data_IF_530104104408
#
_entry.id   IF_530104104408
#
_cell.length_a   1.000
_cell.length_b   1.000
_cell.length_c   1.000
_cell.angle_alpha   90.00
_cell.angle_beta   90.00
_cell.angle_gamma   90.00
#
_symmetry.space_group_name_H-M   'P 1'
#
loop_
_entity.id
_entity.type
_entity.pdbx_description
1 polymer ?
#
# COMPACT_ATOMS: atom_id res chain seq x y z
N UNK A 1 -16.35 -80.00 24.75
CA UNK A 1 -16.13 -78.33 25.05
C UNK A 1 -14.51 -77.84 25.04
N UNK A 2 -14.17 -77.39 23.65
CA UNK A 2 -13.00 -77.24 22.99
C UNK A 2 -13.01 -75.99 22.54
N UNK A 3 -13.94 -75.24 22.13
CA UNK A 3 -14.21 -74.61 21.66
C UNK A 3 -14.84 -72.82 22.19
N UNK A 4 -14.93 -72.83 22.93
CA UNK A 4 -15.05 -71.61 24.11
C UNK A 4 -13.44 -71.12 24.61
N UNK A 5 -12.75 -71.87 24.83
CA UNK A 5 -11.05 -71.35 25.42
C UNK A 5 -10.44 -70.52 23.90
N UNK A 6 -10.69 -71.09 22.54
CA UNK A 6 -10.42 -70.80 21.63
C UNK A 6 -10.56 -69.06 21.07
N UNK A 7 -11.78 -69.03 21.45
CA UNK A 7 -12.35 -67.54 21.23
C UNK A 7 -12.22 -66.91 22.20
N UNK A 8 -12.15 -67.13 24.01
CA UNK A 8 -11.19 -66.10 24.63
C UNK A 8 -9.66 -65.91 24.89
N UNK A 9 -9.06 -66.92 23.96
CA UNK A 9 -7.60 -66.63 23.68
C UNK A 9 -7.47 -65.70 22.22
N UNK A 10 -7.90 -66.03 20.96
CA UNK A 10 -8.53 -64.72 20.65
C UNK A 10 -8.18 -63.15 20.60
N UNK A 11 -9.90 -63.17 21.62
CA UNK A 11 -10.70 -62.11 21.83
C UNK A 11 -9.01 -61.35 22.72
N UNK A 12 -8.51 -62.19 23.37
CA UNK A 12 -7.08 -61.54 24.50
C UNK A 12 -6.05 -60.84 23.52
N UNK A 13 -5.48 -61.71 22.93
CA UNK A 13 -4.91 -61.53 21.34
C UNK A 13 -5.06 -59.73 21.13
N UNK A 14 -6.31 -60.16 20.70
CA UNK A 14 -6.84 -58.65 19.85
C UNK A 14 -6.71 -57.51 20.14
N UNK A 15 -7.30 -57.91 21.88
CA UNK A 15 -7.08 -56.59 22.78
C UNK A 15 -5.85 -55.75 23.14
N UNK A 16 -4.84 -56.78 23.86
CA UNK A 16 -3.32 -56.38 23.53
C UNK A 16 -2.76 -55.92 22.23
N UNK A 17 -3.54 -56.43 21.09
CA UNK A 17 -3.16 -56.07 19.84
C UNK A 17 -3.22 -53.87 19.54
N UNK A 18 -4.82 -54.14 20.24
CA UNK A 18 -5.63 -52.70 20.13
C UNK A 18 -4.62 -51.83 21.22
N UNK A 19 -4.25 -52.36 22.54
CA UNK A 19 -3.39 -51.49 23.24
C UNK A 19 -2.03 -51.21 23.01
N UNK A 20 -1.71 -52.10 22.56
CA UNK A 20 0.27 -51.62 21.86
C UNK A 20 0.09 -51.11 20.82
N UNK A 21 -0.99 -51.36 19.88
CA UNK A 21 -1.19 -50.19 18.72
C UNK A 21 -1.82 -48.58 18.90
N UNK A 22 -2.48 -48.40 19.75
CA UNK A 22 -3.21 -47.16 20.53
C UNK A 22 -1.76 -46.32 21.24
N UNK A 23 -0.81 -47.69 22.17
CA UNK A 23 0.12 -46.44 22.57
C UNK A 23 1.36 -46.13 21.78
N UNK A 24 1.26 -47.21 20.52
CA UNK A 24 2.36 -46.93 19.17
C UNK A 24 2.11 -45.34 18.72
N UNK A 25 0.57 -45.44 18.49
CA UNK A 25 -0.06 -44.16 17.56
C UNK A 25 0.33 -43.17 18.49
N UNK A 26 -0.09 -42.81 19.98
CA UNK A 26 0.71 -42.18 20.68
C UNK A 26 2.04 -41.32 20.85
N UNK A 27 2.90 -42.61 20.41
CA UNK A 27 4.43 -42.40 20.19
C UNK A 27 4.52 -41.51 19.35
N UNK A 28 4.09 -41.68 18.41
CA UNK A 28 4.21 -41.47 16.74
C UNK A 28 4.06 -39.78 16.89
N UNK A 29 2.83 -39.31 17.53
CA UNK A 29 2.20 -37.82 17.41
C UNK A 29 3.32 -37.20 17.38
N UNK A 30 4.58 -37.35 17.75
CA UNK A 30 5.56 -36.33 18.63
C UNK A 30 7.02 -36.71 17.66
N UNK A 31 7.31 -35.84 16.57
CA UNK A 31 8.02 -35.69 15.60
C UNK A 31 7.81 -34.15 14.51
N UNK A 32 7.49 -33.06 15.01
CA UNK A 32 8.07 -31.66 14.47
C UNK A 32 9.14 -31.38 13.80
N UNK A 33 9.33 -31.88 13.28
CA UNK A 33 10.65 -31.05 12.67
C UNK A 33 10.68 -29.75 12.12
N UNK A 34 11.92 -29.10 12.71
CA UNK A 34 11.77 -27.51 12.24
C UNK A 34 12.43 -27.69 11.24
N UNK A 35 11.55 -27.15 9.77
CA UNK A 35 12.16 -26.98 8.48
C UNK A 35 11.06 -26.80 7.69
N UNK A 36 11.01 -25.56 7.34
CA UNK A 36 10.82 -24.91 5.72
C UNK A 36 8.79 -25.16 5.88
N UNK A 37 8.22 -24.05 6.11
CA UNK A 37 7.35 -23.15 4.94
C UNK A 37 6.72 -21.97 5.19
N UNK A 38 6.47 -21.19 4.01
CA UNK A 38 6.06 -19.73 3.89
C UNK A 38 5.48 -19.18 5.09
N UNK A 39 6.49 -17.76 5.09
CA UNK A 39 5.68 -16.80 6.45
C UNK A 39 4.69 -16.36 5.36
N UNK A 40 3.39 -16.55 5.79
CA UNK A 40 2.01 -15.78 6.10
C UNK A 40 2.25 -15.11 6.86
N UNK A 41 2.92 -14.13 7.15
CA UNK A 41 2.53 -13.46 8.35
C UNK A 41 1.32 -12.96 7.88
N UNK A 42 0.74 -13.39 8.66
CA UNK A 42 -0.65 -13.35 9.31
C UNK A 42 -0.08 -12.01 10.75
N UNK A 43 -0.41 -10.95 10.77
CA UNK A 43 0.21 -10.22 11.65
C UNK A 43 -0.94 -10.76 12.90
N UNK A 44 -0.76 -11.47 13.71
CA UNK A 44 -1.36 -11.95 14.98
C UNK A 44 -1.49 -11.20 15.51
N UNK A 45 -1.89 -9.60 15.80
CA UNK A 45 -2.50 -8.72 16.52
C UNK A 45 -2.42 -9.18 18.02
N UNK A 46 -1.54 -9.01 19.01
CA UNK A 46 -1.66 -9.39 20.62
C UNK A 46 -2.90 -8.52 20.90
N UNK A 47 -3.54 -8.70 21.58
CA UNK A 47 -4.40 -7.88 22.59
C UNK A 47 -3.85 -6.61 23.16
N UNK A 48 -3.04 -6.91 23.90
CA UNK A 48 -1.83 -6.16 24.54
C UNK A 48 -1.56 -4.59 23.16
N UNK A 49 -0.64 -5.44 22.02
CA UNK A 49 -1.15 -3.76 21.06
C UNK A 49 -1.85 -2.98 20.36
N UNK A 50 -2.76 -3.62 20.34
CA UNK A 50 -4.33 -3.17 19.80
C UNK A 50 -4.93 -2.23 21.04
N UNK A 51 -4.45 -2.97 22.29
CA UNK A 51 -4.95 -2.18 23.72
C UNK A 51 -4.24 -1.02 23.65
N UNK A 52 -2.60 -1.02 23.33
CA UNK A 52 -1.88 0.21 23.36
C UNK A 52 -2.13 1.23 22.16
N UNK A 53 -2.08 0.97 21.44
CA UNK A 53 -2.90 1.47 20.06
C UNK A 53 -3.90 2.52 20.40
N UNK A 54 -5.44 2.15 20.96
CA UNK A 54 -6.63 2.37 21.24
C UNK A 54 -6.38 3.08 22.28
N UNK A 55 -5.35 3.35 22.90
CA UNK A 55 -4.82 3.42 24.31
C UNK A 55 -4.30 4.86 24.30
N UNK A 56 -3.62 4.97 22.95
CA UNK A 56 -2.78 6.34 22.50
C UNK A 56 -4.24 7.36 21.58
N UNK A 57 -5.10 6.51 21.10
CA UNK A 57 -6.08 7.42 20.24
C UNK A 57 -7.09 7.70 21.12
N UNK A 58 -7.12 7.47 21.94
CA UNK A 58 -8.17 8.31 23.33
C UNK A 58 -7.34 9.35 24.12
N UNK A 59 -6.11 9.55 23.60
CA UNK A 59 -5.58 10.45 24.66
C UNK A 59 -5.56 11.80 24.86
N UNK A 60 -6.34 12.80 24.75
CA UNK A 60 -6.72 14.11 24.55
C UNK A 60 -5.40 14.99 24.28
N UNK A 61 -5.47 15.38 23.43
CA UNK A 61 -4.82 16.87 22.66
C UNK A 61 -3.49 16.20 22.08
N UNK A 62 -3.29 14.13 21.91
CA UNK A 62 -2.32 13.91 21.23
C UNK A 62 -2.74 14.20 19.31
N UNK A 63 -3.80 14.03 19.35
CA UNK A 63 -3.86 14.25 17.72
C UNK A 63 -4.98 15.49 17.71
N UNK A 64 -4.16 16.15 16.45
CA UNK A 64 -4.56 18.15 16.61
C UNK A 64 -5.06 17.95 15.05
N UNK A 65 -6.19 18.41 14.91
CA UNK A 65 -6.91 18.86 13.38
C UNK A 65 -5.58 19.73 12.82
N UNK A 66 -5.33 19.81 11.47
CA UNK A 66 -4.56 20.85 10.98
C UNK A 66 -5.33 21.79 10.81
N UNK A 67 -4.41 23.10 11.08
CA UNK A 67 -5.52 23.96 10.16
C UNK A 67 -5.54 24.19 8.97
N UNK A 68 -5.07 23.58 8.15
CA UNK A 68 -5.35 23.53 6.78
C UNK A 68 -4.76 22.41 6.39
N UNK A 69 -5.21 21.79 4.91
CA UNK A 69 -5.20 20.73 4.87
C UNK A 69 -4.13 20.63 3.22
N UNK A 70 -4.49 21.97 2.75
CA UNK A 70 -3.19 22.62 1.98
C UNK A 70 -2.36 23.62 2.02
N UNK A 71 -1.34 24.51 1.96
CA UNK A 71 -0.66 25.02 1.92
C UNK A 71 -1.37 26.24 1.18
N UNK A 72 -1.16 27.83 1.79
CA UNK A 72 -1.33 28.93 0.95
C UNK A 72 -1.06 28.91 -0.70
N UNK A 73 0.17 28.45 -1.00
CA UNK A 73 1.07 28.11 -2.55
C UNK A 73 -0.34 26.85 -2.86
N UNK A 74 0.09 25.67 -2.25
CA UNK A 74 -1.32 24.50 -2.88
C UNK A 74 -2.12 25.13 -3.25
N UNK A 75 -2.97 25.81 -2.35
CA UNK A 75 -4.43 25.71 -2.52
C UNK A 75 -4.54 27.00 -3.97
N UNK A 76 -3.89 27.84 -3.92
CA UNK A 76 -3.81 28.66 -5.58
C UNK A 76 -3.34 27.86 -6.42
N UNK A 77 -2.74 26.87 -6.65
CA UNK A 77 -2.59 25.74 -7.69
C UNK A 77 -3.96 25.04 -7.71
N UNK A 78 -4.31 24.60 -6.76
CA UNK A 78 -5.56 23.60 -6.65
C UNK A 78 -7.08 24.31 -7.15
N UNK A 79 -6.98 25.82 -7.21
CA UNK A 79 -7.94 26.57 -7.58
C UNK A 79 -7.75 27.17 -8.82
N UNK A 80 -6.52 26.81 -9.37
CA UNK A 80 -6.10 26.80 -10.49
C UNK A 80 -6.48 25.99 -11.50
N UNK A 81 -5.86 24.75 -10.94
CA UNK A 81 -6.29 23.34 -11.54
C UNK A 81 -8.39 23.42 -11.76
N UNK A 82 -8.86 23.98 -10.71
CA UNK A 82 -10.40 23.83 -11.13
C UNK A 82 -10.94 24.48 -11.67
N UNK A 83 -10.29 25.70 -12.10
CA UNK A 83 -10.82 27.08 -12.91
C UNK A 83 -10.38 26.38 -14.62
N UNK A 84 -8.96 25.69 -14.57
CA UNK A 84 -8.85 25.08 -16.02
C UNK A 84 -9.30 23.78 -16.64
N UNK A 85 -9.57 23.10 -15.39
CA UNK A 85 -10.19 21.53 -15.83
C UNK A 85 -11.76 21.31 -15.19
N UNK A 86 -12.85 22.08 -15.63
CA UNK A 86 -13.96 22.62 -14.67
C UNK A 86 -14.60 21.20 -14.95
N UNK A 87 -14.65 20.56 -15.81
CA UNK A 87 -14.89 18.96 -16.21
C UNK A 87 -14.27 17.75 -15.62
N UNK A 88 -13.21 17.93 -15.05
CA UNK A 88 -12.34 17.06 -13.99
C UNK A 88 -12.40 16.81 -12.67
N UNK A 89 -12.19 15.95 -12.31
CA UNK A 89 -12.09 15.90 -10.85
C UNK A 89 -10.27 16.04 -10.46
N UNK A 90 -10.08 16.66 -9.25
CA UNK A 90 -8.93 17.08 -9.08
C UNK A 90 -8.90 16.23 -7.56
N UNK A 91 -8.07 15.44 -7.54
CA UNK A 91 -7.30 15.02 -6.26
C UNK A 91 -6.38 15.76 -5.20
N UNK A 92 -6.52 15.99 -4.75
CA UNK A 92 -5.13 16.33 -3.45
C UNK A 92 -4.20 15.92 -2.59
N UNK A 93 -3.02 16.21 -2.42
CA UNK A 93 -2.07 15.03 -1.27
C UNK A 93 -2.26 13.55 -1.45
N UNK A 94 -2.57 13.00 -3.03
CA UNK A 94 -2.33 11.54 -3.05
C UNK A 94 -1.49 10.58 -2.87
N UNK A 95 -1.70 9.98 -2.13
CA UNK A 95 -0.33 9.04 -2.39
C UNK A 95 0.10 8.01 -3.50
N UNK A 96 1.60 8.59 -3.85
CA UNK A 96 2.16 7.58 -5.28
C UNK A 96 1.77 6.41 -5.17
N UNK A 97 1.35 5.30 -4.21
CA UNK A 97 0.87 4.30 -4.04
C UNK A 97 -0.57 3.93 -4.68
N UNK A 98 -1.35 5.03 -4.74
CA UNK A 98 -3.26 4.91 -4.78
C UNK A 98 -2.59 5.65 -6.17
N UNK A 99 -1.62 6.08 -6.85
CA UNK A 99 -1.86 6.04 -8.55
C UNK A 99 -0.94 5.11 -9.37
N UNK A 100 0.10 4.48 -8.68
CA UNK A 100 1.00 3.73 -9.24
C UNK A 100 1.09 2.43 -8.94
N UNK A 101 0.51 1.10 -9.60
CA UNK A 101 0.76 -0.02 -9.31
C UNK A 101 2.32 -0.53 -9.99
N UNK A 102 2.86 -1.13 -9.02
CA UNK A 102 4.10 -2.04 -8.89
C UNK A 102 4.12 -3.10 -9.12
N UNK A 103 4.24 -3.23 -10.96
CA UNK A 103 3.82 -5.05 -11.79
C UNK A 103 4.72 -5.65 -11.46
N UNK A 104 4.02 -7.39 -11.45
CA UNK A 104 4.68 -8.18 -10.68
C UNK A 104 6.10 -9.09 -11.71
N UNK A 105 6.75 -8.67 -10.86
CA UNK A 105 8.06 -9.51 -11.30
C UNK A 105 8.87 -10.10 -10.40
N UNK A 106 9.62 -11.35 -10.90
CA UNK A 106 9.91 -12.20 -10.28
C UNK A 106 11.09 -11.76 -9.24
N UNK A 107 10.08 -11.71 -7.86
CA UNK A 107 10.72 -11.77 -6.67
C UNK A 107 10.00 -11.27 -5.73
N UNK A 108 9.28 -11.29 -4.59
CA UNK A 108 8.70 -10.83 -3.67
C UNK A 108 9.39 -9.69 -2.78
N UNK A 109 10.49 -9.61 -2.33
CA UNK A 109 11.24 -8.76 -1.57
C UNK A 109 11.27 -7.41 -2.55
N UNK A 110 11.80 -7.44 -3.85
CA UNK A 110 12.01 -6.37 -4.59
C UNK A 110 10.74 -5.90 -4.88
N UNK A 111 9.64 -6.58 -4.73
CA UNK A 111 8.31 -5.46 -4.78
C UNK A 111 8.22 -4.82 -3.49
N UNK A 112 8.37 -5.99 -2.44
CA UNK A 112 7.78 -5.06 -1.23
C UNK A 112 9.07 -3.93 -0.66
N UNK A 113 10.14 -3.78 -1.53
CA UNK A 113 10.86 -2.73 -1.43
C UNK A 113 10.40 -1.61 -2.17
N UNK A 114 10.36 -2.06 -3.34
CA UNK A 114 9.63 -0.72 -4.27
C UNK A 114 8.33 -0.21 -3.96
N UNK A 115 7.25 -1.01 -3.84
CA UNK A 115 5.92 -0.45 -2.71
C UNK A 115 6.20 0.05 -1.53
N UNK A 116 7.31 0.02 -0.21
CA UNK A 116 7.85 0.75 0.63
C UNK A 116 8.26 2.19 0.31
N UNK A 117 9.06 2.38 -0.77
CA UNK A 117 9.27 3.45 -1.72
C UNK A 117 8.39 4.17 -2.38
N UNK A 118 7.39 4.12 -2.80
CA UNK A 118 6.15 4.74 -3.22
C UNK A 118 5.39 4.43 -1.71
N UNK A 119 4.74 3.85 -1.22
CA UNK A 119 3.72 4.49 -0.18
C UNK A 119 4.31 4.95 0.73
N UNK A 120 4.82 5.78 1.21
CA UNK A 120 5.27 6.58 2.13
C UNK A 120 5.41 8.51 0.97
N UNK A 121 5.57 8.11 -0.21
CA UNK A 121 5.41 9.41 -0.82
C UNK A 121 3.82 10.09 -1.03
N UNK A 122 4.21 11.32 -1.60
CA UNK A 122 2.57 11.72 -1.92
C UNK A 122 3.01 12.59 -3.18
N UNK A 123 2.01 12.84 -3.93
CA UNK A 123 1.85 13.81 -5.54
C UNK A 123 1.25 15.03 -4.75
N UNK A 124 1.21 15.51 -5.72
CA UNK A 124 0.63 17.34 -4.79
C UNK A 124 -0.80 17.15 -5.29
N UNK A 125 -0.94 17.05 -6.51
CA UNK A 125 -2.23 16.73 -7.17
C UNK A 125 -2.46 15.76 -8.77
N UNK A 126 -3.62 14.97 -8.33
CA UNK A 126 -3.82 14.09 -9.79
C UNK A 126 -5.23 14.67 -10.44
N UNK A 127 -4.99 15.14 -11.40
CA UNK A 127 -6.29 15.56 -12.15
C UNK A 127 -6.83 13.79 -13.15
N UNK A 128 -7.93 13.93 -12.57
CA UNK A 128 -8.81 12.45 -13.37
C UNK A 128 -9.97 13.29 -14.33
N UNK A 129 -10.21 12.18 -15.15
CA UNK A 129 -11.27 12.53 -15.72
C UNK A 129 -12.84 12.34 -15.45
N UNK A 130 -14.08 12.36 -16.08
CA UNK A 130 -15.24 11.73 -15.51
C UNK A 130 -15.41 10.56 -14.71
N UNK A 131 -14.51 9.57 -15.80
CA UNK A 131 -14.19 7.84 -15.46
C UNK A 131 -13.43 7.90 -14.68
N UNK A 132 -12.80 8.43 -14.08
CA UNK A 132 -12.06 8.72 -12.63
C UNK A 132 -10.59 7.86 -13.25
N UNK A 133 -10.32 7.82 -14.82
CA UNK A 133 -9.06 7.98 -15.48
C UNK A 133 -7.92 9.09 -14.86
N UNK A 134 -6.61 8.43 -14.71
CA UNK A 134 -5.49 9.87 -14.63
C UNK A 134 -5.12 10.20 -15.69
N UNK A 135 -5.47 11.55 -16.01
CA UNK A 135 -4.71 12.00 -16.78
C UNK A 135 -3.72 12.81 -17.01
N UNK A 136 -3.32 13.43 -16.16
CA UNK A 136 -2.00 14.00 -15.32
C UNK A 136 -1.85 14.19 -13.55
N UNK A 137 -0.72 14.43 -13.27
CA UNK A 137 -0.37 14.60 -11.93
C UNK A 137 0.52 15.89 -12.10
N UNK A 138 0.05 16.72 -11.70
CA UNK A 138 0.61 18.34 -10.93
C UNK A 138 1.16 18.24 -9.78
N UNK A 139 2.94 18.72 -9.40
CA UNK A 139 3.19 18.55 -7.64
C UNK A 139 3.61 20.54 -7.90
N UNK A 140 3.22 21.22 -7.09
CA UNK A 140 3.50 22.06 -6.76
C UNK A 140 5.26 22.12 -6.13
N UNK A 141 5.53 22.94 -6.44
CA UNK A 141 6.59 23.38 -5.85
C UNK A 141 7.68 24.57 -5.59
N UNK A 142 7.90 24.95 -4.25
CA UNK A 142 8.36 26.43 -4.17
C UNK A 142 10.04 26.30 -4.59
N UNK A 143 10.38 27.25 -5.60
CA UNK A 143 11.57 27.54 -5.60
C UNK A 143 12.37 27.74 -4.68
N UNK A 144 13.48 27.03 -4.19
CA UNK A 144 13.95 27.19 -3.43
C UNK A 144 13.79 27.15 -1.71
N UNK A 145 14.14 25.63 -1.77
CA UNK A 145 14.00 25.37 -0.51
C UNK A 145 15.25 24.38 -0.41
N UNK A 146 16.51 24.64 0.37
CA UNK A 146 17.59 23.98 0.67
C UNK A 146 16.66 22.35 0.54
N UNK A 147 17.04 21.23 -0.26
CA UNK A 147 16.45 20.34 -0.39
C UNK A 147 17.64 19.17 0.27
N UNK A 148 17.70 18.54 1.81
CA UNK A 148 18.38 17.95 1.91
C UNK A 148 18.55 16.93 0.87
N UNK A 149 19.91 16.37 0.84
CA UNK A 149 20.05 15.39 0.08
C UNK A 149 18.97 13.68 -0.39
N UNK A 150 18.62 13.49 1.02
CA UNK A 150 17.60 12.43 0.85
C UNK A 150 16.34 12.94 0.05
N UNK A 151 15.89 14.41 0.32
CA UNK A 151 14.78 14.87 -0.15
C UNK A 151 14.82 14.67 -1.88
N UNK A 152 15.69 15.32 -2.26
CA UNK A 152 16.10 15.10 -3.66
C UNK A 152 16.44 13.72 -4.33
N UNK A 153 16.88 12.79 -3.64
CA UNK A 153 16.87 11.42 -4.07
C UNK A 153 15.10 10.58 -3.92
N UNK A 154 14.68 11.22 -3.12
CA UNK A 154 13.35 10.68 -3.20
C UNK A 154 12.19 11.82 -4.61
N UNK A 155 12.50 12.27 -4.78
CA UNK A 155 11.59 13.38 -5.79
C UNK A 155 12.24 13.08 -6.81
N UNK A 156 13.99 12.56 -6.93
CA UNK A 156 14.00 11.93 -8.49
C UNK A 156 13.62 10.27 -8.80
N UNK A 157 13.64 9.64 -7.17
CA UNK A 157 12.82 8.22 -7.51
C UNK A 157 11.84 8.50 -7.93
N UNK A 158 10.75 9.70 -7.11
CA UNK A 158 9.47 9.90 -7.75
C UNK A 158 8.98 10.15 -9.50
N UNK A 159 9.69 10.89 -9.98
CA UNK A 159 9.88 11.42 -11.15
C UNK A 159 10.40 10.04 -12.28
N UNK A 160 11.09 9.27 -11.79
CA UNK A 160 11.80 7.96 -12.68
C UNK A 160 10.60 7.08 -12.58
N UNK A 161 9.54 6.74 -11.28
CA UNK A 161 8.73 6.21 -11.35
C UNK A 161 7.65 6.81 -11.94
N UNK A 162 7.05 7.87 -12.13
CA UNK A 162 6.05 8.51 -12.76
C UNK A 162 6.17 8.20 -14.79
N UNK A 163 7.34 8.61 -14.82
CA UNK A 163 7.85 8.26 -16.61
C UNK A 163 7.40 7.34 -16.78
N UNK A 164 8.43 6.11 -15.48
CA UNK A 164 8.25 4.56 -16.33
C UNK A 164 6.62 4.36 -16.17
N UNK A 165 5.91 4.90 -15.82
CA UNK A 165 4.35 4.47 -15.54
C UNK A 165 3.63 5.35 -16.72
N UNK A 166 4.73 5.86 -17.63
CA UNK A 166 4.13 7.02 -18.95
C UNK A 166 3.05 7.13 -18.63
N UNK A 167 3.16 8.22 -16.90
CA UNK A 167 1.74 9.27 -16.37
C UNK A 167 2.42 10.51 -16.54
N UNK A 168 1.69 11.18 -17.57
CA UNK A 168 1.66 13.07 -17.89
C UNK A 168 1.83 13.62 -16.26
N UNK A 169 3.12 13.90 -15.88
CA UNK A 169 3.77 14.24 -14.77
C UNK A 169 4.40 16.10 -14.90
N UNK A 170 4.01 17.02 -14.55
CA UNK A 170 4.12 18.68 -14.45
C UNK A 170 4.21 19.08 -13.03
N UNK A 171 5.46 20.06 -13.15
CA UNK A 171 5.57 20.42 -12.10
C UNK A 171 5.03 22.00 -12.12
N UNK A 172 4.53 22.71 -11.05
CA UNK A 172 3.65 24.27 -11.02
C UNK A 172 5.05 24.72 -10.22
N UNK A 173 5.29 26.06 -10.13
CA UNK A 173 5.74 26.88 -9.15
C UNK A 173 5.25 27.95 -8.90
N UNK A 174 4.55 28.21 -7.52
CA UNK A 174 3.61 29.23 -7.50
C UNK A 174 3.87 30.49 -7.64
N UNK A 175 5.17 31.01 -7.34
CA UNK A 175 5.84 32.29 -8.17
C UNK A 175 5.57 32.25 -9.33
N UNK A 176 5.38 31.23 -10.57
CA UNK A 176 5.58 31.20 -11.69
C UNK A 176 4.45 30.59 -11.78
N UNK A 177 3.30 30.97 -12.13
CA UNK A 177 1.90 29.96 -11.86
C UNK A 177 1.73 30.22 -13.91
N UNK A 178 1.42 29.60 -14.65
CA UNK A 178 1.53 29.34 -16.16
C UNK A 178 0.05 29.73 -16.19
N UNK A 179 -0.62 30.41 -17.20
CA UNK A 179 -1.79 30.55 -17.49
C UNK A 179 -2.49 29.58 -17.42
N UNK A 180 -4.00 29.58 -17.64
CA UNK A 180 -5.42 28.55 -17.18
C UNK A 180 -5.14 27.81 -18.89
N UNK A 181 -4.99 28.73 -19.95
CA UNK A 181 -4.53 28.20 -21.02
C UNK A 181 -3.35 26.87 -21.21
N UNK A 182 -2.59 27.39 -21.10
CA UNK A 182 -0.82 27.20 -21.47
C UNK A 182 -1.13 25.60 -20.20
N UNK A 183 -1.71 25.72 -19.47
CA UNK A 183 -1.73 24.75 -18.48
C UNK A 183 -3.08 23.37 -19.12
N UNK A 184 -3.98 23.75 -19.77
CA UNK A 184 -4.63 22.98 -20.29
C UNK A 184 -3.97 22.68 -21.87
N UNK A 185 -3.27 23.46 -22.60
CA UNK A 185 -2.78 22.73 -23.88
C UNK A 185 -1.57 21.64 -23.38
N UNK A 186 -1.15 21.82 -21.97
CA UNK A 186 0.23 21.42 -21.41
C UNK A 186 -0.18 19.68 -21.34
N UNK A 187 -1.55 19.78 -20.35
CA UNK A 187 -2.05 18.70 -19.97
C UNK A 187 -3.27 17.77 -20.89
N UNK A 188 -3.93 18.14 -21.29
CA UNK A 188 -5.02 17.97 -22.59
C UNK A 188 -4.61 17.63 -23.96
N UNK A 189 -2.85 18.33 -24.32
CA UNK A 189 -2.36 19.18 -25.71
C UNK A 189 -3.80 19.69 -26.51
N UNK A 190 -3.19 20.25 -27.77
CA UNK A 190 -3.40 21.27 -28.28
C UNK A 190 -5.18 21.18 -29.27
N UNK A 191 -5.62 19.86 -29.01
CA UNK A 191 -6.61 19.51 -29.32
C UNK A 191 -7.95 19.63 -28.25
N UNK A 192 -7.66 20.13 -27.34
CA UNK A 192 -8.64 20.22 -25.70
C UNK A 192 -9.76 21.35 -26.28
N UNK A 193 -9.75 22.17 -26.74
CA UNK A 193 -10.63 23.27 -26.94
C UNK A 193 -11.94 22.65 -27.91
N UNK A 194 -11.64 21.55 -28.48
CA UNK A 194 -12.66 20.81 -29.64
C UNK A 194 -14.20 20.10 -28.44
N UNK A 195 -13.62 20.16 -26.96
CA UNK A 195 -14.40 19.26 -26.71
C UNK A 195 -15.58 19.96 -25.29
#
# INVERSE_FOLDING_TARGET
>A
MTSGMLFALAISVLVVAVLFGLVRRQRSGAKSNPGGESTSTTVQWTEGETTRLLSSAELPGLYLLRSRFLSKAENVVYLLLKAAFPRHEIFARVRLADVLQVKIGPQGMERLRAFRKIANQHVGFVVCDRDMTIVAIVDSKEPEQVQNPRDQKLEIIKQRCLQAAQVKYMCVYPPTLPRYRELREQILGPAADLV
#
